data_IF_937354271577
#
_entry.id   IF_937354271577
#
_cell.length_a   1.000
_cell.length_b   1.000
_cell.length_c   1.000
_cell.angle_alpha   90.00
_cell.angle_beta   90.00
_cell.angle_gamma   90.00
#
_symmetry.space_group_name_H-M   'P 1'
#
loop_
_entity.id
_entity.type
_entity.pdbx_description
1 polymer ?
#
# COMPACT_ATOMS: atom_id res chain seq x y z
N UNK A 1 -40.39 5.33 8.49
CA UNK A 1 -38.43 5.13 8.01
C UNK A 1 -39.01 5.26 6.45
N UNK A 2 -38.49 5.86 6.09
CA UNK A 2 -38.83 5.94 4.06
C UNK A 2 -37.72 5.31 3.45
N UNK A 3 -38.24 4.12 3.04
CA UNK A 3 -36.98 3.49 2.74
C UNK A 3 -36.19 3.96 1.26
N UNK A 4 -36.71 4.48 0.28
CA UNK A 4 -36.67 4.92 -0.33
C UNK A 4 -35.17 6.14 -0.60
N UNK A 5 -35.80 6.94 0.24
CA UNK A 5 -34.64 7.83 1.35
C UNK A 5 -32.85 6.75 1.45
N UNK A 6 -33.29 5.96 2.14
CA UNK A 6 -31.80 5.19 2.64
C UNK A 6 -31.41 4.48 1.15
N UNK A 7 -32.05 4.05 0.24
CA UNK A 7 -31.72 3.18 -0.57
C UNK A 7 -30.70 4.17 -1.73
N UNK A 8 -31.51 5.51 -1.89
CA UNK A 8 -31.30 6.44 -2.54
C UNK A 8 -29.77 7.32 -2.16
N UNK A 9 -29.65 7.36 -0.71
CA UNK A 9 -28.68 7.47 0.11
C UNK A 9 -27.21 6.42 -0.37
N UNK A 10 -27.44 4.95 -0.54
CA UNK A 10 -26.87 4.36 -0.79
C UNK A 10 -26.27 4.43 -2.13
N UNK A 11 -27.24 4.43 -2.94
CA UNK A 11 -26.97 4.88 -4.36
C UNK A 11 -26.25 5.89 -4.74
N UNK A 12 -26.47 7.13 -4.32
CA UNK A 12 -25.60 8.01 -4.52
C UNK A 12 -23.84 7.90 -3.95
N UNK A 13 -23.64 6.89 -3.23
CA UNK A 13 -22.35 6.64 -2.38
C UNK A 13 -21.49 6.29 -3.82
N UNK A 14 -22.47 5.19 -4.62
CA UNK A 14 -21.71 4.21 -5.63
C UNK A 14 -22.13 5.22 -7.01
N UNK A 15 -22.29 6.62 -7.28
CA UNK A 15 -22.35 7.30 -8.09
C UNK A 15 -21.84 8.89 -8.06
N UNK A 16 -21.07 8.88 -6.80
CA UNK A 16 -20.43 9.70 -6.65
C UNK A 16 -19.50 10.37 -7.51
N UNK A 17 -19.09 11.80 -8.46
CA UNK A 17 -18.31 12.41 -8.67
C UNK A 17 -16.26 11.96 -8.41
N UNK A 18 -16.43 11.56 -7.05
CA UNK A 18 -15.17 11.06 -6.44
C UNK A 18 -14.81 9.60 -6.84
N UNK A 19 -15.69 8.80 -6.74
CA UNK A 19 -15.64 7.66 -7.71
C UNK A 19 -15.32 7.33 -9.47
N UNK A 20 -15.55 8.33 -9.96
CA UNK A 20 -15.67 8.75 -11.00
C UNK A 20 -13.68 9.63 -11.25
N UNK A 21 -13.55 10.35 -10.19
CA UNK A 21 -12.07 10.60 -10.05
C UNK A 21 -11.29 9.78 -10.14
N UNK A 22 -11.33 8.68 -9.16
CA UNK A 22 -10.37 7.64 -8.34
C UNK A 22 -10.26 6.87 -9.28
N UNK A 23 -11.33 6.29 -10.28
CA UNK A 23 -11.18 5.79 -11.32
C UNK A 23 -10.11 6.18 -12.50
N UNK A 24 -10.17 7.33 -12.80
CA UNK A 24 -9.72 8.38 -13.93
C UNK A 24 -8.28 8.47 -12.99
N UNK A 25 -8.14 8.46 -12.28
CA UNK A 25 -6.55 8.42 -11.11
C UNK A 25 -6.00 7.15 -11.68
N UNK A 26 -6.62 6.03 -11.24
CA UNK A 26 -6.32 4.43 -11.72
C UNK A 26 -6.06 4.23 -12.66
N UNK A 27 -6.77 4.27 -13.70
CA UNK A 27 -6.14 4.69 -15.20
C UNK A 27 -4.98 5.04 -15.55
N UNK A 28 -4.78 6.13 -15.33
CA UNK A 28 -3.41 7.21 -15.35
C UNK A 28 -2.56 6.99 -15.14
N UNK A 29 -2.44 6.08 -13.69
CA UNK A 29 -1.34 5.68 -13.20
C UNK A 29 -0.87 4.44 -13.01
N UNK A 30 -1.99 3.33 -13.83
CA UNK A 30 -1.03 1.89 -13.66
C UNK A 30 -1.33 1.74 -15.33
N UNK A 31 -1.89 2.32 -16.07
CA UNK A 31 -2.43 1.79 -17.59
C UNK A 31 -3.62 1.33 -17.59
N UNK A 32 -4.53 1.39 -16.63
CA UNK A 32 -5.51 0.33 -16.70
C UNK A 32 -6.98 0.71 -17.52
N UNK A 33 -7.36 -0.11 -18.32
CA UNK A 33 -9.07 0.51 -19.02
C UNK A 33 -9.92 0.60 -17.75
N UNK A 34 -10.76 1.52 -18.13
CA UNK A 34 -12.22 1.74 -16.92
C UNK A 34 -12.65 0.40 -16.20
N UNK A 35 -13.45 -0.71 -17.04
CA UNK A 35 -14.12 -1.44 -16.71
C UNK A 35 -12.67 -2.29 -15.95
N UNK A 36 -11.34 -2.49 -16.31
CA UNK A 36 -9.96 -2.61 -15.36
C UNK A 36 -9.58 -2.41 -14.19
N UNK A 37 -10.01 -1.10 -13.88
CA UNK A 37 -9.97 0.20 -12.79
C UNK A 37 -10.79 -0.09 -11.80
N UNK A 38 -12.22 -0.22 -12.43
CA UNK A 38 -12.60 -0.69 -11.59
C UNK A 38 -13.15 -1.86 -10.84
N UNK A 39 -12.74 -2.85 -11.58
CA UNK A 39 -13.05 -3.90 -10.91
C UNK A 39 -11.61 -4.53 -10.20
N UNK A 40 -10.29 -3.50 -10.65
CA UNK A 40 -9.02 -3.78 -9.76
C UNK A 40 -8.95 -3.08 -8.36
N UNK A 41 -9.91 -2.05 -8.10
CA UNK A 41 -10.00 -0.76 -6.89
C UNK A 41 -10.99 -1.73 -6.00
N UNK A 42 -12.15 -2.41 -6.95
CA UNK A 42 -13.24 -3.19 -5.98
C UNK A 42 -12.37 -4.21 -5.32
N UNK A 43 -11.82 -4.71 -5.89
CA UNK A 43 -10.88 -5.87 -5.19
C UNK A 43 -9.87 -5.34 -3.97
N UNK A 44 -9.37 -4.22 -4.37
CA UNK A 44 -7.99 -3.80 -3.46
C UNK A 44 -9.31 -3.43 -2.32
N UNK A 45 -10.26 -2.91 -2.32
CA UNK A 45 -11.21 -2.15 -0.91
C UNK A 45 -11.49 -3.21 0.01
N UNK A 46 -11.85 -4.79 -0.96
CA UNK A 46 -12.55 -6.08 -0.77
C UNK A 46 -11.55 -6.83 0.07
N UNK A 47 -9.98 -6.43 -0.11
CA UNK A 47 -8.97 -6.85 0.65
C UNK A 47 -8.52 -6.14 1.89
N UNK A 48 -8.76 -6.94 2.66
CA UNK A 48 -8.86 -6.56 4.02
C UNK A 48 -7.22 -7.16 4.25
N UNK A 49 -6.63 -8.25 3.79
CA UNK A 49 -5.29 -8.36 3.88
C UNK A 49 -3.84 -7.34 3.52
N UNK A 50 -4.57 -6.45 2.80
CA UNK A 50 -3.99 -5.40 1.77
C UNK A 50 -2.97 -4.73 2.63
N UNK A 51 -1.78 -4.16 2.69
CA UNK A 51 -0.75 -3.29 2.82
C UNK A 51 -1.62 -1.51 3.31
N UNK A 52 -1.83 -1.71 4.34
CA UNK A 52 -2.19 -0.76 4.49
C UNK A 52 -1.32 0.46 5.29
N UNK A 53 -1.31 1.46 4.77
CA UNK A 53 -0.29 2.62 5.53
C UNK A 53 -0.93 3.26 6.43
N UNK A 54 0.09 3.87 7.44
CA UNK A 54 -0.22 4.62 8.47
C UNK A 54 -0.43 5.98 8.28
N UNK A 55 -1.72 6.23 8.97
CA UNK A 55 -1.59 8.10 8.38
C UNK A 55 -0.15 8.67 9.24
N UNK A 56 0.16 8.08 10.01
CA UNK A 56 1.71 8.79 10.64
C UNK A 56 2.76 8.28 9.01
N UNK A 57 2.74 7.37 8.74
CA UNK A 57 3.54 6.94 7.83
C UNK A 57 3.17 8.29 6.25
N UNK A 58 1.90 7.92 5.94
CA UNK A 58 1.46 9.13 4.95
C UNK A 58 1.78 9.86 4.71
N UNK A 59 1.93 11.06 6.31
CA UNK A 59 2.36 12.27 6.46
C UNK A 59 3.35 12.35 6.32
N UNK A 60 4.18 11.07 6.40
CA UNK A 60 6.08 11.58 5.75
C UNK A 60 6.28 11.76 4.39
N UNK A 61 5.57 10.67 3.94
CA UNK A 61 5.34 10.47 2.25
C UNK A 61 4.43 11.30 1.83
N UNK A 62 3.65 12.22 1.84
CA UNK A 62 2.81 12.72 1.19
C UNK A 62 3.36 13.68 0.08
N UNK A 63 4.23 14.34 0.79
CA UNK A 63 5.07 15.52 0.28
C UNK A 63 5.48 14.92 -1.20
N UNK A 64 6.20 14.05 -0.93
CA UNK A 64 6.82 13.04 -2.11
C UNK A 64 6.16 12.83 -3.22
N UNK A 65 5.01 11.88 -2.90
CA UNK A 65 3.93 10.71 -2.77
C UNK A 65 3.34 11.45 -3.96
N UNK A 66 2.43 12.51 -3.46
CA UNK A 66 1.47 13.17 -3.99
C UNK A 66 2.41 14.41 -5.05
N UNK A 67 3.43 14.84 -4.84
CA UNK A 67 3.74 15.32 -5.95
C UNK A 67 3.65 14.49 -7.17
N UNK A 68 4.10 12.62 -7.35
CA UNK A 68 4.03 12.01 -8.08
C UNK A 68 2.81 11.83 -8.90
N UNK A 69 1.32 12.07 -7.99
CA UNK A 69 -0.09 12.01 -8.35
C UNK A 69 -0.63 10.85 -7.44
N UNK A 70 0.29 9.94 -6.57
CA UNK A 70 -0.35 8.94 -6.26
C UNK A 70 -1.09 9.66 -4.93
N UNK A 71 -2.40 8.79 -4.46
CA UNK A 71 -2.57 9.18 -3.26
C UNK A 71 -2.56 7.53 -2.63
N UNK A 72 -2.85 7.51 -0.64
CA UNK A 72 -2.47 6.71 -0.27
C UNK A 72 -2.66 5.50 -0.96
N UNK A 73 -4.45 5.07 -0.89
CA UNK A 73 -4.80 3.94 -1.71
C UNK A 73 -3.76 3.48 -2.16
N UNK A 74 -3.77 4.25 -3.98
CA UNK A 74 -2.96 3.96 -4.80
C UNK A 74 -1.85 3.42 -4.72
N UNK A 75 -1.38 3.99 -3.77
CA UNK A 75 0.51 4.04 -3.81
C UNK A 75 0.30 2.47 -3.15
N UNK A 76 -0.48 2.49 -1.71
CA UNK A 76 -0.83 0.77 -1.19
C UNK A 76 -1.09 -0.14 -2.58
N UNK A 77 -1.80 0.08 -3.24
CA UNK A 77 -1.67 -0.84 -4.41
C UNK A 77 -0.56 -1.16 -5.38
N UNK A 78 0.33 0.39 -5.46
CA UNK A 78 1.76 0.02 -5.87
C UNK A 78 2.37 -0.71 -5.39
N UNK A 79 2.65 -0.40 -3.88
CA UNK A 79 3.24 -1.20 -3.29
C UNK A 79 2.83 -2.98 -2.91
N UNK A 80 1.91 -2.99 -3.00
CA UNK A 80 1.56 -4.55 -3.24
C UNK A 80 1.83 -5.47 -4.12
N UNK A 81 1.56 -4.73 -5.14
CA UNK A 81 2.13 -5.04 -6.97
C UNK A 81 3.62 -5.48 -7.07
N UNK A 82 4.44 -4.30 -5.97
CA UNK A 82 5.95 -4.73 -6.17
C UNK A 82 6.41 -5.76 -5.53
N UNK A 83 5.36 -6.10 -3.86
CA UNK A 83 6.15 -6.96 -3.02
C UNK A 83 5.64 -8.15 -3.52
N UNK A 84 4.65 -8.11 -4.47
CA UNK A 84 4.41 -9.80 -5.53
C UNK A 84 5.22 -9.41 -6.77
N UNK A 85 6.31 -9.05 -7.02
CA UNK A 85 7.05 -9.41 -8.09
C UNK A 85 8.53 -9.77 -7.78
N UNK A 86 8.75 -9.35 -5.84
CA UNK A 86 9.87 -9.50 -5.38
C UNK A 86 9.78 -10.64 -5.22
N UNK A 87 10.05 -12.18 -5.24
CA UNK A 87 10.33 -13.10 -4.95
C UNK A 87 11.19 -13.48 -3.29
N UNK A 88 11.82 -12.17 -2.87
CA UNK A 88 12.85 -12.11 -1.74
C UNK A 88 12.47 -11.11 -0.55
N UNK A 89 11.56 -9.76 -0.95
CA UNK A 89 11.58 -9.36 0.51
C UNK A 89 9.96 -9.46 0.97
N UNK A 90 10.54 -10.47 2.24
CA UNK A 90 9.43 -10.33 3.48
C UNK A 90 9.63 -9.24 4.38
N UNK A 91 9.19 -8.13 4.26
CA UNK A 91 8.46 -7.03 5.32
C UNK A 91 8.43 -7.90 5.92
N UNK A 92 9.33 -7.71 7.58
CA UNK A 92 8.92 -8.51 8.83
C UNK A 92 7.62 -8.07 9.16
N UNK A 93 6.71 -9.10 9.17
CA UNK A 93 5.66 -8.93 9.60
C UNK A 93 5.21 -9.12 11.31
N UNK A 94 5.15 -8.69 12.03
CA UNK A 94 5.13 -8.44 13.43
C UNK A 94 4.03 -9.00 13.49
N UNK A 95 3.76 -10.59 13.47
CA UNK A 95 3.28 -12.01 13.96
C UNK A 95 3.48 -12.94 14.38
N UNK A 96 3.12 -12.93 16.11
CA UNK A 96 3.86 -14.01 16.62
C UNK A 96 3.28 -15.56 16.13
N UNK A 97 3.84 -16.26 15.38
CA UNK A 97 3.61 -17.63 15.31
C UNK A 97 4.20 -18.24 14.99
N UNK A 98 4.63 -19.33 15.85
CA UNK A 98 5.58 -20.27 16.00
C UNK A 98 5.50 -21.43 15.00
N UNK A 99 6.42 -21.20 13.72
CA UNK A 99 6.46 -22.41 12.85
C UNK A 99 8.26 -22.79 12.65
N UNK A 100 8.40 -24.18 13.74
CA UNK A 100 9.78 -24.23 13.58
C UNK A 100 9.89 -24.94 12.09
N UNK A 101 11.12 -24.24 11.98
CA UNK A 101 12.05 -24.29 10.73
C UNK A 101 13.27 -24.22 11.05
N UNK A 102 14.23 -25.43 10.61
CA UNK A 102 15.36 -25.12 11.16
C UNK A 102 16.55 -24.54 10.26
N UNK A 103 17.13 -23.40 11.01
CA UNK A 103 17.74 -22.63 11.01
C UNK A 103 19.37 -23.01 10.71
N UNK A 104 19.53 -22.83 9.62
CA UNK A 104 21.01 -23.02 9.21
C UNK A 104 21.25 -21.79 9.44
N UNK A 105 21.82 -21.61 10.50
CA UNK A 105 22.81 -20.30 10.98
C UNK A 105 23.24 -19.34 9.58
N UNK A 106 22.97 -18.52 9.53
CA UNK A 106 23.59 -17.42 7.95
C UNK A 106 24.44 -16.67 9.01
N UNK A 107 26.07 -17.17 8.54
CA UNK A 107 26.90 -16.37 9.00
C UNK A 107 26.99 -14.98 8.07
N UNK A 108 26.70 -13.71 8.51
CA UNK A 108 27.24 -12.40 7.81
C UNK A 108 28.49 -12.01 8.15
N UNK A 109 28.68 -11.83 7.00
CA UNK A 109 29.82 -10.94 7.32
C UNK A 109 29.87 -9.26 7.08
N UNK A 110 29.79 -8.84 8.14
CA UNK A 110 29.43 -7.18 8.47
C UNK A 110 31.16 -6.73 7.95
N UNK A 111 31.12 -5.59 6.91
CA UNK A 111 32.44 -4.68 6.87
C UNK A 111 32.10 -3.42 7.24
N UNK A 112 32.45 -2.62 8.02
CA UNK A 112 33.14 -1.31 8.22
C UNK A 112 33.64 -0.66 8.16
N UNK A 113 33.40 0.10 7.20
CA UNK A 113 34.17 0.92 6.40
C UNK A 113 33.67 2.48 7.24
N UNK A 114 34.88 3.16 7.69
CA UNK A 114 35.11 4.22 8.24
C UNK A 114 35.69 4.03 9.38
N UNK A 115 36.76 5.62 9.25
CA UNK A 115 37.79 5.99 10.37
C UNK A 115 36.94 6.41 11.33
N UNK A 116 36.94 5.17 12.67
CA UNK A 116 36.50 5.50 13.74
C UNK A 116 38.10 6.88 14.36
N UNK A 117 38.06 7.74 13.99
CA UNK A 117 38.86 8.69 14.81
C UNK A 117 38.21 9.54 16.03
N UNK A 118 38.63 9.12 17.19
CA UNK A 118 38.62 9.27 17.97
C UNK A 118 38.18 10.59 18.43
N UNK A 119 37.31 11.12 19.30
CA UNK A 119 37.19 12.05 19.80
C UNK A 119 37.10 11.83 21.71
N UNK A 120 38.17 11.81 21.90
CA UNK A 120 37.95 12.18 23.47
C UNK A 120 37.65 13.72 23.33
N UNK A 121 36.46 14.10 24.44
CA UNK A 121 36.54 15.64 25.34
C UNK A 121 35.06 15.38 26.10
#
# INVERSE_FOLDING_TARGET
MDMLAVLEGMAQIGSSPAVYAVVGRWMRLFGYTAAQAERVIKVHFEDLSRVVISDEQWALMRNTVEAQGHDQENYAHCLTRFATISPGRQQPRTATSTVKKKNKAQEYLVYLEGSLTAAEI
#
